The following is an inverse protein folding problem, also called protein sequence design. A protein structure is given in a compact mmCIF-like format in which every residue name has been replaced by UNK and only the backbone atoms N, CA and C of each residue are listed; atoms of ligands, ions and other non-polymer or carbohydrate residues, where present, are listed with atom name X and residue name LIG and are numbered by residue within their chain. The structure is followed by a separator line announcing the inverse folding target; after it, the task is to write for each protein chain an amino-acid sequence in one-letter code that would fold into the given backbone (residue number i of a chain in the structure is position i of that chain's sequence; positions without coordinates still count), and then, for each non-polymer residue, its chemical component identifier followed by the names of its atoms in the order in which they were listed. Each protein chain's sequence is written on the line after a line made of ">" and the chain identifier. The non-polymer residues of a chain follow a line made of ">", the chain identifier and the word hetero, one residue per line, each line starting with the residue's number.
data_IF_853152874410
#
_entry.id   IF_853152874410
#
_cell.length_a   1.000
_cell.length_b   1.000
_cell.length_c   1.000
_cell.angle_alpha   90.00
_cell.angle_beta   90.00
_cell.angle_gamma   90.00
#
_symmetry.space_group_name_H-M   'P 1'
#
loop_
_entity.id
_entity.type
_entity.pdbx_description
1 polymer ?
#
# COMPACT_ATOMS: atom_id res chain seq x y z
N UNK A 1 47.36 29.56 11.46
CA UNK A 1 46.58 29.92 11.07
C UNK A 1 45.71 28.05 10.81
N UNK A 2 44.61 28.14 11.15
CA UNK A 2 43.82 27.01 10.76
C UNK A 2 43.43 27.16 9.68
N UNK A 3 43.49 26.61 8.77
CA UNK A 3 42.80 26.19 7.42
C UNK A 3 40.89 25.51 7.66
N UNK A 4 40.37 26.67 7.35
CA UNK A 4 39.02 26.41 7.82
C UNK A 4 39.07 25.14 6.14
N UNK A 5 38.47 23.90 6.62
CA UNK A 5 38.24 23.11 5.74
C UNK A 5 36.39 23.31 5.31
N UNK A 6 36.24 23.46 4.30
CA UNK A 6 35.34 23.40 3.51
C UNK A 6 34.26 22.07 3.56
N UNK A 7 33.71 21.50 3.85
CA UNK A 7 33.06 19.86 3.98
C UNK A 7 32.02 20.56 2.57
N UNK A 8 32.43 19.72 1.35
CA UNK A 8 30.94 19.93 0.31
C UNK A 8 30.17 18.90 0.14
N UNK A 9 29.02 18.57 -0.06
CA UNK A 9 28.20 17.90 -0.26
C UNK A 9 29.25 16.85 -1.39
N UNK A 10 29.48 15.61 -1.55
CA UNK A 10 29.93 14.69 -2.58
C UNK A 10 29.28 14.97 -4.05
N UNK A 11 30.12 14.77 -5.05
CA UNK A 11 29.21 15.28 -6.35
C UNK A 11 27.82 13.44 -6.61
N UNK A 12 28.75 12.64 -6.23
CA UNK A 12 27.72 11.62 -6.11
C UNK A 12 26.34 11.65 -5.15
N UNK A 13 26.16 12.02 -4.49
CA UNK A 13 25.11 12.25 -3.64
C UNK A 13 24.47 13.21 -4.39
N UNK A 14 25.18 14.53 -5.18
CA UNK A 14 24.32 15.61 -5.54
C UNK A 14 23.20 14.67 -7.49
N UNK A 15 24.41 14.06 -7.54
CA UNK A 15 23.92 13.02 -9.10
C UNK A 15 22.89 11.87 -8.24
N UNK A 16 22.66 11.13 -7.42
CA UNK A 16 21.73 10.63 -6.39
C UNK A 16 20.61 11.80 -6.47
N UNK A 17 20.76 12.46 -5.70
CA UNK A 17 19.58 13.79 -5.54
C UNK A 17 18.62 13.97 -6.38
N UNK A 18 19.67 13.96 -7.76
CA UNK A 18 19.00 14.51 -9.21
C UNK A 18 18.11 13.24 -10.00
N UNK A 19 18.89 12.66 -9.87
CA UNK A 19 18.15 10.82 -9.76
C UNK A 19 16.74 10.71 -9.11
N UNK A 20 16.76 10.74 -8.30
CA UNK A 20 15.73 10.83 -7.08
C UNK A 20 14.33 12.28 -8.08
N UNK A 21 15.09 13.33 -7.84
CA UNK A 21 14.32 14.06 -8.56
C UNK A 21 13.53 13.95 -9.93
N UNK A 22 14.17 13.41 -11.09
CA UNK A 22 13.49 13.06 -12.17
C UNK A 22 12.08 11.99 -11.65
N UNK A 23 12.64 10.38 -11.30
CA UNK A 23 12.21 9.50 -10.38
C UNK A 23 10.92 9.81 -9.61
N UNK A 24 10.86 10.76 -8.88
CA UNK A 24 9.79 11.59 -8.18
C UNK A 24 8.80 12.10 -9.12
N UNK A 25 9.22 13.01 -10.12
CA UNK A 25 8.64 13.95 -10.77
C UNK A 25 7.53 13.06 -12.15
N UNK A 26 8.36 11.55 -12.68
CA UNK A 26 7.48 10.48 -13.21
C UNK A 26 6.45 9.80 -12.52
N UNK A 27 6.55 9.75 -11.06
CA UNK A 27 5.84 9.09 -10.34
C UNK A 27 4.52 10.08 -10.22
N UNK A 28 5.00 11.11 -9.74
CA UNK A 28 3.63 12.51 -9.15
C UNK A 28 2.55 12.49 -10.62
N UNK A 29 3.44 12.21 -11.64
CA UNK A 29 3.16 13.21 -13.12
C UNK A 29 2.59 11.85 -13.63
N UNK A 30 2.72 10.43 -13.89
CA UNK A 30 2.13 9.43 -14.30
C UNK A 30 2.03 8.37 -13.48
N UNK A 31 2.81 7.62 -12.75
CA UNK A 31 2.43 6.55 -11.80
C UNK A 31 1.42 6.86 -10.94
N UNK A 32 1.30 7.65 -9.78
CA UNK A 32 0.47 7.53 -9.25
C UNK A 32 -1.39 8.29 -10.00
N UNK A 33 -1.63 9.09 -10.69
CA UNK A 33 -2.23 9.63 -11.23
C UNK A 33 -3.11 8.19 -11.83
N UNK A 34 -1.97 7.27 -12.72
CA UNK A 34 -2.57 6.19 -13.17
C UNK A 34 -3.21 4.88 -12.03
N UNK A 35 -2.14 4.95 -11.15
CA UNK A 35 -2.58 4.19 -10.03
C UNK A 35 -3.77 4.40 -9.53
N UNK A 36 -4.38 5.49 -9.06
CA UNK A 36 -5.42 5.96 -9.01
C UNK A 36 -6.55 5.93 -9.32
N UNK A 37 -6.51 5.72 -11.21
CA UNK A 37 -7.37 5.58 -11.76
C UNK A 37 -7.76 4.10 -11.82
N UNK A 38 -6.66 3.46 -11.75
CA UNK A 38 -6.59 1.40 -12.20
C UNK A 38 -7.34 1.44 -10.86
N UNK A 39 -7.19 1.55 -9.69
CA UNK A 39 -7.86 0.91 -8.55
C UNK A 39 -9.32 1.51 -8.32
N UNK A 40 -9.18 2.75 -8.36
CA UNK A 40 -10.86 2.86 -8.53
C UNK A 40 -11.49 2.42 -9.65
N UNK A 41 -11.11 2.11 -10.58
CA UNK A 41 -12.09 1.02 -11.77
C UNK A 41 -12.03 -0.51 -11.18
N UNK A 42 -11.25 -0.68 -10.27
CA UNK A 42 -11.56 -1.89 -9.93
C UNK A 42 -12.13 -1.92 -8.54
N UNK A 43 -12.04 -0.69 -8.28
CA UNK A 43 -13.55 -0.34 -6.65
C UNK A 43 -14.63 -0.62 -7.39
N UNK A 44 -15.34 -1.46 -6.53
CA UNK A 44 -16.74 -1.62 -7.07
C UNK A 44 -17.42 -1.79 -5.58
N UNK A 45 -18.87 -0.97 -6.37
CA UNK A 45 -19.42 -1.29 -4.52
C UNK A 45 -19.70 -2.81 -4.23
N UNK A 46 -19.80 -2.54 -2.74
CA UNK A 46 -20.38 -3.94 -2.52
C UNK A 46 -21.80 -4.82 -2.56
N UNK A 47 -21.64 -5.43 -3.56
CA UNK A 47 -22.78 -6.24 -3.74
C UNK A 47 -23.67 -7.18 -3.00
N UNK A 48 -22.76 -7.88 -2.14
CA UNK A 48 -23.20 -9.14 -1.00
C UNK A 48 -21.81 -9.65 -1.52
N UNK A 49 -22.88 -11.27 -0.78
CA UNK A 49 -21.55 -12.44 -1.01
C UNK A 49 -21.33 -12.73 -2.67
N UNK A 50 -22.29 -12.71 -3.64
CA UNK A 50 -22.15 -12.80 -5.45
C UNK A 50 -20.57 -11.86 -5.21
N UNK A 51 -20.40 -10.93 -4.91
CA UNK A 51 -18.98 -10.03 -5.33
C UNK A 51 -17.88 -10.44 -4.59
N UNK A 52 -17.79 -11.43 -3.69
CA UNK A 52 -16.83 -12.07 -2.95
C UNK A 52 -16.49 -12.99 -3.71
N UNK A 53 -16.84 -13.46 -4.92
CA UNK A 53 -16.61 -14.87 -5.80
C UNK A 53 -16.14 -13.60 -7.16
N UNK A 54 -16.53 -12.39 -7.63
CA UNK A 54 -16.68 -12.02 -8.61
C UNK A 54 -14.96 -11.35 -8.81
N UNK A 55 -14.53 -10.95 -8.16
CA UNK A 55 -13.16 -10.49 -7.46
C UNK A 55 -12.08 -11.51 -8.68
N UNK A 56 -12.28 -12.96 -9.23
CA UNK A 56 -11.76 -13.55 -9.68
C UNK A 56 -12.03 -13.11 -11.40
N UNK A 57 -12.83 -12.13 -11.66
CA UNK A 57 -12.50 -12.05 -13.19
C UNK A 57 -11.53 -11.07 -14.15
N UNK A 58 -10.60 -10.39 -12.94
CA UNK A 58 -9.98 -9.73 -14.20
C UNK A 58 -8.34 -10.21 -13.80
N UNK A 59 -8.54 -11.74 -13.64
CA UNK A 59 -7.02 -13.22 -13.59
C UNK A 59 -7.74 -14.11 -14.49
N UNK A 60 -7.13 -13.99 -15.32
CA UNK A 60 -7.51 -14.53 -16.34
C UNK A 60 -7.89 -15.93 -16.74
N UNK A 61 -8.97 -16.20 -16.77
CA UNK A 61 -9.30 -17.58 -18.08
C UNK A 61 -9.21 -19.09 -17.33
N UNK A 62 -11.06 -19.27 -16.65
CA UNK A 62 -11.33 -20.12 -17.22
C UNK A 62 -12.15 -20.72 -15.92
N UNK A 63 -13.93 -20.76 -16.55
CA UNK A 63 -15.07 -21.53 -15.71
C UNK A 63 -15.33 -21.52 -14.60
N UNK A 64 -16.98 -21.27 -14.46
CA UNK A 64 -17.84 -21.56 -13.40
C UNK A 64 -17.92 -20.11 -12.91
N UNK A 65 -18.89 -20.09 -13.27
CA UNK A 65 -20.01 -18.87 -12.44
C UNK A 65 -20.47 -19.83 -11.20
N UNK A 66 -20.04 -19.35 -9.69
CA UNK A 66 -20.58 -19.95 -8.46
C UNK A 66 -21.61 -19.32 -8.19
N UNK A 67 -23.08 -19.73 -7.66
CA UNK A 67 -23.29 -18.96 -7.18
C UNK A 67 -23.60 -18.60 -5.59
N UNK A 68 -24.11 -17.70 -5.34
CA UNK A 68 -24.04 -17.50 -3.70
C UNK A 68 -24.93 -18.76 -3.02
N UNK A 69 -23.69 -18.79 -1.62
CA UNK A 69 -23.93 -20.25 -0.63
C UNK A 69 -24.93 -20.03 0.29
N UNK A 70 -25.87 -20.57 0.00
CA UNK A 70 -27.22 -20.54 1.23
C UNK A 70 -26.64 -20.98 2.62
N UNK A 71 -26.75 -20.62 4.00
CA UNK A 71 -26.67 -21.68 4.80
C UNK A 71 -26.92 -22.90 4.52
N UNK A 72 -27.41 -23.17 4.03
CA UNK A 72 -28.20 -24.76 3.20
C UNK A 72 -26.98 -25.20 2.30
N UNK A 73 -26.35 -24.82 1.99
CA UNK A 73 -25.04 -25.15 0.89
C UNK A 73 -23.49 -24.99 1.82
N UNK A 74 -23.56 -24.47 2.67
CA UNK A 74 -22.88 -24.52 3.55
C UNK A 74 -22.19 -25.79 4.59
N UNK A 75 -23.82 -26.54 4.64
CA UNK A 75 -24.05 -27.76 5.38
C UNK A 75 -23.01 -28.39 4.19
N UNK A 76 -23.41 -28.56 3.25
CA UNK A 76 -22.99 -29.48 1.82
C UNK A 76 -21.15 -29.80 1.46
N UNK A 77 -20.62 -28.74 1.89
CA UNK A 77 -19.03 -29.01 1.85
C UNK A 77 -18.61 -29.69 2.79
N UNK A 78 -17.61 -30.90 2.21
CA UNK A 78 -16.89 -31.56 2.65
C UNK A 78 -15.64 -31.22 3.33
N UNK A 79 -15.37 -31.57 4.26
CA UNK A 79 -14.16 -30.77 5.25
C UNK A 79 -13.06 -31.01 4.53
N UNK A 80 -12.86 -32.48 3.78
CA UNK A 80 -11.55 -32.74 3.11
C UNK A 80 -11.84 -31.55 1.90
N UNK A 81 -12.41 -31.35 1.26
CA UNK A 81 -12.20 -29.72 0.42
C UNK A 81 -11.54 -28.43 1.41
N UNK A 82 -12.53 -28.00 2.71
CA UNK A 82 -12.18 -27.14 3.66
C UNK A 82 -10.75 -27.08 3.58
N UNK A 83 -10.29 -28.34 3.83
CA UNK A 83 -8.73 -28.46 4.12
C UNK A 83 -7.68 -28.23 3.50
N UNK A 84 -7.58 -28.00 2.01
CA UNK A 84 -7.44 -27.77 0.83
C UNK A 84 -7.12 -25.94 1.42
N UNK A 85 -6.05 -25.32 0.57
CA UNK A 85 -5.75 -23.66 0.85
C UNK A 85 -6.51 -23.22 0.01
N UNK A 86 -7.74 -22.33 0.10
CA UNK A 86 -8.59 -21.55 -0.94
C UNK A 86 -7.73 -21.14 -1.87
N UNK A 87 -7.51 -21.64 -2.95
CA UNK A 87 -6.10 -20.98 -3.67
C UNK A 87 -6.93 -19.47 -4.69
N UNK A 88 -8.09 -19.27 -4.56
CA UNK A 88 -8.21 -18.01 -5.05
C UNK A 88 -7.80 -16.41 -3.99
N UNK A 89 -8.13 -17.08 -2.58
CA UNK A 89 -7.83 -16.29 -1.65
C UNK A 89 -6.43 -15.92 -1.46
N UNK A 90 -5.42 -17.26 -1.96
CA UNK A 90 -3.89 -17.19 -2.32
C UNK A 90 -3.52 -15.89 -3.62
N UNK A 91 -4.13 -16.12 -4.66
CA UNK A 91 -4.21 -15.53 -5.72
C UNK A 91 -4.20 -13.68 -5.63
N UNK A 92 -4.99 -13.46 -4.45
CA UNK A 92 -6.21 -12.39 -4.42
C UNK A 92 -4.67 -11.96 -3.36
N UNK A 93 -3.87 -12.52 -2.28
CA UNK A 93 -2.77 -12.00 -1.94
C UNK A 93 -2.07 -12.20 -2.43
N UNK A 94 -1.48 -12.31 -3.38
CA UNK A 94 -0.29 -12.98 -4.32
C UNK A 94 -0.26 -11.17 -4.81
N UNK A 95 -1.08 -10.83 -5.49
CA UNK A 95 -1.97 -9.14 -6.06
C UNK A 95 -1.91 -8.28 -5.38
N UNK A 96 -2.32 -8.29 -4.20
CA UNK A 96 -2.45 -7.15 -2.87
C UNK A 96 -1.22 -7.20 -2.99
N UNK A 97 -0.30 -8.09 -2.84
CA UNK A 97 1.48 -8.16 -1.88
C UNK A 97 1.97 -7.39 -3.40
N UNK A 98 2.07 -7.51 -4.49
CA UNK A 98 2.82 -6.54 -5.09
C UNK A 98 2.22 -5.13 -5.53
N UNK A 99 0.63 -4.46 -5.39
CA UNK A 99 0.35 -3.44 -5.24
C UNK A 99 1.14 -2.49 -3.71
N UNK A 100 0.79 -3.77 -2.65
CA UNK A 100 1.50 -2.73 -1.37
C UNK A 100 2.87 -2.56 -1.73
N UNK A 101 4.36 -3.47 -2.22
CA UNK A 101 5.21 -3.18 -2.32
C UNK A 101 5.11 -1.91 -3.71
N UNK A 102 4.60 -2.08 -4.42
CA UNK A 102 4.59 -0.63 -5.28
C UNK A 102 4.30 0.44 -5.10
N UNK A 103 3.00 0.84 -4.02
CA UNK A 103 3.14 1.52 -3.13
C UNK A 103 3.88 2.10 -2.30
N UNK A 104 4.51 1.18 -1.91
CA UNK A 104 5.73 1.45 -0.74
C UNK A 104 7.08 2.24 -1.37
N UNK A 105 7.29 1.86 -3.25
CA UNK A 105 8.19 1.69 -3.31
C UNK A 105 8.45 3.14 -4.08
N UNK A 106 6.93 3.50 -4.30
CA UNK A 106 6.73 4.51 -5.38
C UNK A 106 6.89 5.85 -4.21
N UNK A 107 6.50 5.89 -2.85
CA UNK A 107 6.78 6.79 -1.79
C UNK A 107 7.50 7.00 -1.38
N UNK A 108 8.70 5.87 -0.94
CA UNK A 108 10.01 5.71 -0.82
C UNK A 108 10.98 6.49 -1.87
N UNK A 109 10.57 6.89 -2.90
CA UNK A 109 11.34 7.91 -3.88
C UNK A 109 11.34 8.99 -3.19
N UNK A 110 9.87 9.22 -3.24
CA UNK A 110 9.25 10.58 -3.03
C UNK A 110 10.01 11.15 -1.24
N UNK A 111 9.76 10.34 -0.59
CA UNK A 111 10.37 10.54 0.93
C UNK A 111 11.66 10.66 0.89
N UNK A 112 12.79 9.92 0.49
CA UNK A 112 14.02 10.06 0.00
C UNK A 112 14.53 11.49 -0.82
N UNK A 113 13.76 11.75 -1.70
CA UNK A 113 13.92 13.29 -2.61
C UNK A 113 12.94 14.22 -1.26
N UNK A 114 12.23 14.33 -0.73
CA UNK A 114 12.19 14.96 0.35
C UNK A 114 13.19 15.58 1.23
N UNK A 115 14.08 14.41 2.21
CA UNK A 115 14.93 14.50 2.93
C UNK A 115 16.32 14.97 2.46
N UNK A 116 16.53 14.70 1.56
CA UNK A 116 17.72 14.83 0.90
C UNK A 116 17.66 16.79 0.28
N UNK A 117 16.26 17.19 0.35
CA UNK A 117 15.84 18.61 0.14
C UNK A 117 15.42 19.98 1.68
N UNK A 118 15.60 18.72 2.47
CA UNK A 118 15.90 19.64 3.86
C UNK A 118 17.07 20.71 4.10
N UNK A 119 16.75 22.02 4.33
CA UNK A 119 17.58 22.82 4.26
C UNK A 119 18.74 22.55 5.29
N UNK A 120 19.86 23.32 5.59
CA UNK A 120 20.50 23.46 6.56
C UNK A 120 19.66 24.16 8.24
N UNK A 121 20.02 23.38 9.35
CA UNK A 121 19.05 24.07 10.49
C UNK A 121 19.68 25.55 11.03
N UNK A 122 18.48 26.36 10.92
CA UNK A 122 19.01 27.75 11.01
C UNK A 122 17.54 28.47 12.08
N UNK A 123 17.98 29.23 12.69
CA UNK A 123 16.70 29.96 13.80
C UNK A 123 16.27 31.17 12.71
N UNK A 124 15.37 30.55 12.51
CA UNK A 124 14.11 31.26 11.74
C UNK A 124 13.60 30.73 10.48
N UNK A 125 12.89 31.57 9.63
CA UNK A 125 12.15 30.98 8.47
C UNK A 125 11.64 29.27 8.24
N UNK A 126 11.33 28.59 8.96
CA UNK A 126 10.86 27.03 8.95
C UNK A 126 9.74 27.17 8.68
N UNK A 127 8.67 27.41 8.40
CA UNK A 127 7.36 27.34 8.20
C UNK A 127 7.44 26.68 6.93
N UNK A 128 8.68 26.66 5.57
CA UNK A 128 8.52 25.54 4.63
C UNK A 128 8.98 24.13 5.06
N UNK A 129 10.18 24.23 6.33
CA UNK A 129 10.94 23.14 7.06
C UNK A 129 9.68 22.13 7.46
N UNK A 130 8.71 23.03 8.46
CA UNK A 130 7.51 22.55 9.09
C UNK A 130 6.39 21.72 7.94
N UNK A 131 6.21 22.53 6.45
CA UNK A 131 5.41 21.84 5.89
C UNK A 131 6.39 20.54 5.32
N UNK A 132 7.44 20.54 4.84
CA UNK A 132 8.12 19.52 4.54
C UNK A 132 7.97 18.30 5.69
N UNK A 133 8.53 18.81 6.83
CA UNK A 133 8.03 17.57 7.62
C UNK A 133 6.85 16.98 7.86
N UNK A 134 5.93 17.74 7.85
CA UNK A 134 4.18 17.30 7.89
C UNK A 134 4.04 16.09 6.43
N UNK A 135 4.41 16.75 5.51
CA UNK A 135 4.49 15.90 4.28
C UNK A 135 5.15 14.50 4.46
N UNK A 136 6.23 14.74 4.89
CA UNK A 136 7.33 13.15 5.21
C UNK A 136 6.62 12.24 6.17
N UNK A 137 6.03 13.06 7.60
CA UNK A 137 4.96 12.65 8.60
C UNK A 137 4.17 11.45 7.90
N UNK A 138 3.42 12.30 6.88
CA UNK A 138 2.31 11.40 6.52
C UNK A 138 2.79 10.01 5.22
N UNK A 139 3.54 10.67 4.59
CA UNK A 139 4.22 9.67 3.49
C UNK A 139 4.75 8.49 4.54
N UNK A 140 5.35 8.82 5.72
CA UNK A 140 6.21 7.53 6.70
C UNK A 140 4.99 6.92 6.70
N UNK A 141 4.04 7.57 7.74
CA UNK A 141 2.82 6.68 8.00
C UNK A 141 2.21 6.07 6.91
N UNK A 142 1.98 6.66 5.88
CA UNK A 142 1.47 5.53 4.53
C UNK A 142 2.41 3.92 4.43
N UNK A 143 3.88 4.46 4.38
CA UNK A 143 4.87 3.60 4.21
C UNK A 143 4.45 2.25 5.37
N UNK A 144 4.73 2.81 6.91
CA UNK A 144 4.61 1.99 7.56
C UNK A 144 3.41 1.23 7.92
N UNK A 145 1.93 1.57 7.14
CA UNK A 145 0.27 0.95 7.08
C UNK A 145 0.81 0.00 6.32
N UNK A 146 1.25 -0.22 4.74
CA UNK A 146 1.24 -1.04 3.92
C UNK A 146 2.45 -2.07 4.17
N UNK A 147 3.46 -1.60 5.07
CA UNK A 147 4.40 -2.34 5.57
C UNK A 147 3.61 -3.87 6.61
N UNK A 148 2.70 -3.06 7.19
CA UNK A 148 2.38 -3.55 7.89
C UNK A 148 1.11 -4.53 7.77
N UNK A 149 0.67 -4.14 6.34
CA UNK A 149 -0.39 -5.09 5.37
C UNK A 149 0.43 -6.26 4.86
N UNK A 150 1.61 -5.97 4.75
CA UNK A 150 2.74 -7.01 4.17
C UNK A 150 2.48 -8.43 5.37
N UNK A 151 3.62 -7.91 6.45
CA UNK A 151 3.46 -8.48 7.81
C UNK A 151 1.98 -9.67 7.75
N UNK A 152 0.83 -8.57 8.18
CA UNK A 152 -0.21 -9.65 7.78
C UNK A 152 -1.23 -10.80 7.15
N UNK A 153 -0.37 -10.30 5.83
CA UNK A 153 -0.59 -11.32 4.90
C UNK A 153 -0.51 -12.33 5.10
N UNK A 154 0.40 -12.91 5.95
CA UNK A 154 0.58 -14.56 6.19
C UNK A 154 -0.54 -15.27 7.30
N UNK A 155 -0.70 -13.81 8.25
CA UNK A 155 -1.53 -14.19 9.68
C UNK A 155 -3.09 -15.44 8.68
N UNK A 156 -3.43 -14.82 7.66
CA UNK A 156 -4.63 -15.89 6.96
C UNK A 156 -4.45 -17.23 7.16
N UNK A 157 -3.61 -17.47 6.81
CA UNK A 157 -2.96 -18.67 6.23
C UNK A 157 -2.35 -19.44 8.15
N UNK A 158 -1.79 -18.92 8.66
CA UNK A 158 -2.10 -20.07 9.94
C UNK A 158 -2.95 -20.04 10.92
N UNK A 159 -3.63 -18.67 10.74
CA UNK A 159 -4.92 -18.83 11.68
C UNK A 159 -5.56 -19.66 11.05
N UNK A 160 -6.15 -20.41 9.80
CA UNK A 160 -6.98 -21.07 8.64
C UNK A 160 -6.58 -22.55 8.81
N UNK A 161 -5.11 -22.71 9.17
CA UNK A 161 -4.34 -23.82 9.26
C UNK A 161 -4.56 -24.36 10.85
N UNK A 162 -4.76 -23.67 11.59
CA UNK A 162 -5.31 -23.82 13.16
C UNK A 162 -6.61 -24.30 13.38
N UNK A 163 -7.45 -23.50 12.45
CA UNK A 163 -8.65 -23.98 12.54
C UNK A 163 -8.95 -25.51 12.07
N UNK A 164 -8.49 -25.64 10.93
CA UNK A 164 -8.60 -26.94 10.08
C UNK A 164 -7.93 -27.76 11.05
N UNK A 165 -6.99 -28.16 11.60
CA UNK A 165 -6.46 -28.39 12.33
C UNK A 165 -7.48 -29.20 13.92
N UNK A 166 -7.64 -27.97 14.27
CA UNK A 166 -8.84 -28.10 15.31
C UNK A 166 -10.04 -28.94 14.47
N UNK A 167 -10.49 -28.45 13.77
CA UNK A 167 -11.40 -29.58 13.02
C UNK A 167 -11.58 -30.83 12.34
N UNK A 168 -10.16 -31.47 12.00
CA UNK A 168 -9.91 -32.68 12.20
C UNK A 168 -9.38 -33.44 13.20
N UNK A 169 -9.21 -33.22 14.29
CA UNK A 169 -9.05 -33.14 15.74
C UNK A 169 -10.67 -33.76 15.93
N UNK A 170 -11.51 -32.89 16.22
CA UNK A 170 -12.61 -32.80 16.76
C UNK A 170 -13.99 -32.78 15.72
N UNK A 171 -14.32 -33.68 14.63
CA UNK A 171 -15.22 -33.99 13.74
C UNK A 171 -16.66 -33.66 14.34
N UNK A 172 -16.65 -34.02 15.19
CA UNK A 172 -17.86 -34.19 15.81
C UNK A 172 -18.42 -32.96 16.01
N UNK A 173 -17.43 -31.76 16.12
CA UNK A 173 -17.81 -29.87 16.11
C UNK A 173 -17.79 -29.43 15.08
N UNK A 174 -19.14 -29.55 14.16
CA UNK A 174 -19.77 -28.82 12.99
C UNK A 174 -19.37 -27.26 13.59
N UNK A 175 -19.32 -26.55 14.27
CA UNK A 175 -18.88 -25.22 14.25
C UNK A 175 -17.47 -25.31 13.61
N UNK A 176 -16.44 -25.86 13.87
CA UNK A 176 -15.07 -25.64 12.92
C UNK A 176 -15.22 -25.30 11.26
N UNK A 177 -16.28 -25.88 10.91
CA UNK A 177 -15.86 -26.29 9.60
C UNK A 177 -16.99 -24.67 9.15
N UNK A 178 -17.68 -24.20 10.15
CA UNK A 178 -18.36 -22.75 9.66
C UNK A 178 -17.10 -21.72 9.84
N UNK A 179 -16.52 -21.90 10.90
CA UNK A 179 -15.39 -21.14 11.48
C UNK A 179 -14.30 -20.62 10.10
N UNK A 180 -14.35 -22.14 9.58
CA UNK A 180 -13.05 -21.62 8.66
C UNK A 180 -13.75 -21.12 7.22
N UNK A 181 -15.14 -21.59 6.72
CA UNK A 181 -15.60 -20.84 5.72
C UNK A 181 -15.95 -19.43 6.43
N UNK A 182 -16.08 -19.01 7.33
CA UNK A 182 -16.41 -17.81 8.19
C UNK A 182 -14.98 -16.72 8.33
N UNK A 183 -13.93 -17.67 8.37
CA UNK A 183 -12.25 -16.92 7.85
C UNK A 183 -12.21 -16.33 6.28
N UNK A 184 -12.65 -17.21 5.69
CA UNK A 184 -12.19 -17.09 4.08
C UNK A 184 -13.45 -16.07 3.64
N UNK A 185 -14.54 -16.03 4.11
CA UNK A 185 -15.16 -14.88 3.58
C UNK A 185 -15.07 -13.19 4.33
N UNK A 186 -14.47 -13.41 5.48
CA UNK A 186 -13.81 -12.48 6.21
C UNK A 186 -12.92 -11.80 5.50
N UNK A 187 -11.71 -12.64 4.80
CA UNK A 187 -10.88 -12.50 4.03
C UNK A 187 -10.91 -11.75 2.45
N UNK A 188 -11.80 -12.28 2.03
CA UNK A 188 -12.29 -11.86 0.84
C UNK A 188 -13.12 -10.60 0.80
N UNK A 189 -13.96 -10.03 2.20
CA UNK A 189 -14.39 -9.07 2.07
C UNK A 189 -13.40 -8.12 2.62
N UNK A 190 -12.10 -8.18 3.39
CA UNK A 190 -11.12 -7.11 3.63
C UNK A 190 -10.52 -6.76 1.87
N UNK A 191 -10.36 -8.09 1.21
CA UNK A 191 -9.99 -7.45 0.22
C UNK A 191 -10.47 -6.93 -1.24
N UNK A 192 -11.96 -6.97 -1.26
CA UNK A 192 -12.86 -5.94 -1.73
C UNK A 192 -13.00 -4.64 -1.31
N UNK A 193 -12.92 -4.44 0.05
CA UNK A 193 -12.19 -2.70 -0.03
C UNK A 193 -11.16 -2.45 -0.05
N UNK A 194 -9.95 -3.18 0.07
CA UNK A 194 -8.53 -3.11 -0.75
C UNK A 194 -8.24 -2.10 -1.52
N UNK A 195 -8.93 -1.83 -2.68
CA UNK A 195 -8.83 -1.39 -3.54
C UNK A 195 -9.03 -0.14 -3.75
N UNK A 196 -10.27 0.13 -2.77
CA UNK A 196 -10.82 1.56 -2.37
C UNK A 196 -9.54 1.72 -1.86
N UNK A 197 -9.41 1.95 -0.70
CA UNK A 197 -8.18 2.15 0.13
C UNK A 197 -6.86 2.42 -0.52
N UNK A 198 -6.43 1.29 -1.59
CA UNK A 198 -5.23 2.09 -2.33
C UNK A 198 -5.63 2.97 -3.18
N UNK A 199 -6.30 3.03 -3.85
CA UNK A 199 -6.77 4.56 -4.39
C UNK A 199 -7.03 5.42 -3.69
N UNK A 200 -8.04 5.26 -2.88
CA UNK A 200 -7.87 6.82 -2.27
C UNK A 200 -6.54 7.11 -0.95
N UNK A 201 -5.77 6.15 -0.52
CA UNK A 201 -4.41 6.15 -0.17
C UNK A 201 -3.36 7.32 -0.99
N UNK A 202 -3.34 6.36 -2.56
CA UNK A 202 -2.70 7.24 -3.24
C UNK A 202 -2.88 8.85 -3.22
N UNK A 203 -3.88 9.03 -3.49
CA UNK A 203 -5.39 10.44 -3.83
C UNK A 203 -4.68 11.24 -2.78
N UNK A 204 -5.03 10.58 -1.76
CA UNK A 204 -5.11 11.75 -0.70
C UNK A 204 -3.50 12.26 -0.48
N UNK A 205 -2.54 11.30 -0.37
CA UNK A 205 -1.14 11.92 -0.25
C UNK A 205 -1.04 12.44 -0.91
N UNK A 206 -1.33 11.80 -2.36
CA UNK A 206 -0.99 12.62 -3.83
C UNK A 206 -1.33 14.15 -3.68
N UNK A 207 -2.38 14.29 -3.31
CA UNK A 207 -3.37 15.78 -3.22
C UNK A 207 -2.16 16.77 -2.02
N UNK A 208 -2.07 16.25 -1.11
CA UNK A 208 -0.76 17.12 0.26
C UNK A 208 0.44 17.15 -0.67
N UNK A 209 1.09 16.49 -1.54
CA UNK A 209 1.96 16.64 -1.94
C UNK A 209 2.29 17.82 -3.30
N UNK A 210 1.24 17.62 -3.55
CA UNK A 210 0.91 18.51 -5.19
C UNK A 210 0.53 20.14 -4.24
N UNK A 211 -0.48 20.12 -3.56
CA UNK A 211 -1.27 21.55 -2.99
C UNK A 211 -0.02 21.84 -2.36
N UNK A 212 1.33 21.36 -1.54
CA UNK A 212 2.43 21.88 -1.19
C UNK A 212 4.01 22.13 -1.83
N UNK A 213 3.84 21.75 -2.93
CA UNK A 213 5.13 21.42 -3.85
C UNK A 213 5.86 22.39 -3.77
N UNK A 214 5.67 23.35 -4.18
CA UNK A 214 6.33 24.81 -4.37
C UNK A 214 7.32 24.89 -2.50
N UNK A 215 6.26 24.85 -1.52
CA UNK A 215 6.90 24.58 -0.39
C UNK A 215 7.84 23.36 0.07
N UNK A 216 7.72 22.44 -0.64
CA UNK A 216 8.26 20.81 -0.14
C UNK A 216 9.95 20.91 -0.96
N UNK A 217 9.63 21.78 -2.42
CA UNK A 217 10.85 22.17 -3.63
C UNK A 217 11.72 23.44 -2.71
N UNK A 218 11.18 24.38 -1.98
CA UNK A 218 11.69 25.55 -2.24
C UNK A 218 11.12 25.98 -0.74
N UNK A 219 11.76 25.25 0.88
CA UNK A 219 11.33 25.59 2.12
C UNK A 219 11.40 26.73 2.39
N UNK A 220 12.82 27.57 1.49
CA UNK A 220 13.21 28.98 2.13
C UNK A 220 13.06 29.57 0.71
N UNK A 221 12.41 30.86 1.06
CA UNK A 221 13.09 32.21 -0.26
C UNK A 221 14.53 31.83 -0.63
N UNK A 222 15.09 31.61 -1.48
CA UNK A 222 16.30 32.04 -2.04
C UNK A 222 16.14 33.72 -1.92
N UNK A 223 17.40 34.30 -0.81
CA UNK A 223 17.02 35.18 -1.10
C UNK A 223 18.10 35.67 -2.85
N UNK A 224 17.79 36.47 -4.04
CA UNK A 224 18.20 36.75 -4.82
C UNK A 224 19.09 37.70 -4.72
N UNK A 225 20.08 37.64 -3.54
CA UNK A 225 21.05 38.41 -3.64
C UNK A 225 22.44 38.35 -3.14
N UNK A 226 22.48 36.47 -3.43
CA UNK A 226 23.94 35.79 -3.27
C UNK A 226 24.05 34.81 -4.48
N UNK A 227 24.30 35.43 -5.42
CA UNK A 227 25.52 34.79 -6.30
C UNK A 227 26.72 35.23 -6.55
N UNK A 228 27.35 33.88 -5.59
CA UNK A 228 28.23 34.18 -5.65
C UNK A 228 29.42 32.35 -6.10
N UNK A 229 29.72 32.22 -7.30
CA UNK A 229 30.57 31.87 -7.81
C UNK A 229 32.06 31.49 -6.74
#
# INVERSE_FOLDING_TARGET
>A
MSKKVELKLDERLIEFKQSLYVKMLEHLTVTIPARIEEFQKLSGPYKGQEDLYSLNKDIDMKEKKRKTMEISEMDSIPLEELVKTNTTIFEIHRTFKKHYIELIDTFSVIRSWINLNIPKIEDGNNFGVDIQEDVLQQVSKLEEAYTSLLDQSENYFLNRASTVKKALKHREIDAYKYAIIQQDEKELIRFHFSYFDLASNYATTYSLIIKNFQKVEQPRPTNQGTNIY
#
